data_IF_669694567994
#
_entry.id   IF_669694567994
#
_cell.length_a   1.000
_cell.length_b   1.000
_cell.length_c   1.000
_cell.angle_alpha   90.00
_cell.angle_beta   90.00
_cell.angle_gamma   90.00
#
_symmetry.space_group_name_H-M   'P 1'
#
loop_
_entity.id
_entity.type
_entity.pdbx_description
1 polymer ?
#
# COMPACT_ATOMS: atom_id res chain seq x y z
N UNK A 1 -3.31 -4.43 17.50
CA UNK A 1 -3.50 -3.26 16.55
C UNK A 1 -4.25 -3.95 15.60
N UNK A 2 -5.55 -3.63 14.74
CA UNK A 2 -5.93 -4.35 13.90
C UNK A 2 -5.86 -3.52 12.85
N UNK A 3 -5.31 -4.79 12.25
CA UNK A 3 -4.97 -4.81 10.05
C UNK A 3 -5.99 -4.41 9.58
N UNK A 4 -7.35 -4.88 9.80
CA UNK A 4 -8.53 -3.98 9.39
C UNK A 4 -8.42 -2.87 9.35
N UNK A 5 -7.91 -2.03 10.22
CA UNK A 5 -8.11 -0.52 10.00
C UNK A 5 -7.24 -0.07 8.78
N UNK A 6 -5.89 -0.51 8.57
CA UNK A 6 -5.16 0.10 8.38
C UNK A 6 -5.41 -0.27 6.44
N UNK A 7 -6.18 -1.35 6.55
CA UNK A 7 -6.74 -1.81 4.81
C UNK A 7 -7.59 -0.68 4.42
N UNK A 8 -8.67 -0.59 5.17
CA UNK A 8 -9.45 0.10 4.93
C UNK A 8 -8.62 1.96 4.72
N UNK A 9 -7.94 2.38 5.39
CA UNK A 9 -6.82 3.75 5.11
C UNK A 9 -6.67 3.38 3.98
N UNK A 10 -5.60 2.56 3.93
CA UNK A 10 -4.88 2.11 1.86
C UNK A 10 -6.36 2.30 0.96
N UNK A 11 -7.57 1.71 1.21
CA UNK A 11 -8.43 1.68 0.12
C UNK A 11 -9.25 3.05 0.11
N UNK A 12 -8.94 3.70 0.91
CA UNK A 12 -9.74 5.15 0.78
C UNK A 12 -8.91 6.07 0.48
N UNK A 13 -7.68 5.70 0.82
CA UNK A 13 -6.45 6.46 -0.44
C UNK A 13 -6.36 6.19 -1.96
N UNK A 14 -5.87 4.89 -2.00
CA UNK A 14 -6.37 4.52 -3.15
C UNK A 14 -7.60 4.55 -4.28
N UNK A 15 -8.51 4.36 -3.46
CA UNK A 15 -10.07 5.20 -4.52
C UNK A 15 -10.05 6.41 -4.54
N UNK A 16 -9.59 7.23 -4.00
CA UNK A 16 -9.30 8.87 -4.10
C UNK A 16 -8.09 9.11 -4.91
N UNK A 17 -7.27 8.14 -5.56
CA UNK A 17 -6.63 8.26 -6.50
C UNK A 17 -6.85 8.61 -8.08
N UNK A 18 -6.04 9.38 -9.10
CA UNK A 18 -6.68 9.79 -10.36
C UNK A 18 -5.69 8.14 -11.05
N UNK A 19 -5.92 8.06 -12.23
CA UNK A 19 -5.65 6.55 -12.81
C UNK A 19 -4.05 7.00 -12.98
N UNK A 20 -3.33 7.80 -13.65
CA UNK A 20 -2.34 7.95 -13.63
C UNK A 20 -1.40 8.29 -12.54
N UNK A 21 -1.77 8.24 -11.61
CA UNK A 21 -1.07 8.11 -10.02
C UNK A 21 -0.83 6.44 -9.40
N UNK A 22 -1.77 5.43 -9.93
CA UNK A 22 -1.83 4.65 -9.49
C UNK A 22 -0.33 3.28 -9.64
N UNK A 23 -0.12 3.73 -10.83
CA UNK A 23 1.40 3.73 -11.39
C UNK A 23 2.76 4.26 -10.62
N UNK A 24 2.47 5.12 -10.23
CA UNK A 24 3.62 5.69 -9.39
C UNK A 24 3.87 5.26 -8.45
N UNK A 25 5.43 5.14 -7.75
CA UNK A 25 6.14 4.48 -6.80
C UNK A 25 5.77 5.26 -5.57
N UNK A 26 5.57 3.99 -4.02
CA UNK A 26 5.15 4.81 -3.09
C UNK A 26 5.91 4.32 -1.96
N UNK A 27 6.72 3.49 -2.18
CA UNK A 27 7.94 2.58 -1.22
C UNK A 27 8.55 1.76 -1.84
N UNK A 28 9.85 2.30 -1.46
CA UNK A 28 11.34 1.23 -2.17
C UNK A 28 11.57 0.42 -0.84
N UNK A 29 11.67 -1.05 -0.88
CA UNK A 29 11.86 -2.04 -0.23
C UNK A 29 13.52 -2.30 -0.25
N UNK A 30 14.00 -1.91 0.36
CA UNK A 30 15.94 -2.14 0.12
C UNK A 30 15.67 -4.04 -0.84
N UNK A 31 15.06 -5.12 -0.60
CA UNK A 31 15.31 -6.39 -0.62
C UNK A 31 14.77 -6.77 -2.12
N UNK A 32 13.32 -5.67 -2.68
CA UNK A 32 12.30 -6.03 -3.87
C UNK A 32 12.27 -5.10 -4.29
N UNK A 33 12.84 -3.89 -4.36
CA UNK A 33 13.12 -2.28 -5.36
C UNK A 33 11.45 -1.91 -4.74
N UNK A 34 11.50 -0.84 -6.01
CA UNK A 34 10.08 -0.16 -6.27
C UNK A 34 8.90 -0.55 -6.06
N UNK A 35 8.16 -0.30 -5.29
CA UNK A 35 6.05 -1.01 -5.09
C UNK A 35 5.70 0.24 -5.86
N UNK A 36 4.50 0.55 -6.37
CA UNK A 36 3.86 1.10 -6.75
C UNK A 36 2.55 0.96 -6.00
N UNK A 37 1.81 2.03 -6.28
CA UNK A 37 0.11 2.02 -5.67
C UNK A 37 -0.49 1.24 -6.40
N UNK A 38 -0.50 0.51 -7.79
CA UNK A 38 -0.94 -0.76 -8.17
C UNK A 38 -0.51 -2.34 -7.69
N UNK A 39 0.66 -1.93 -7.35
CA UNK A 39 0.71 -3.28 -6.98
C UNK A 39 0.37 -3.62 -5.22
N UNK A 40 0.94 -2.36 -4.95
CA UNK A 40 0.55 -2.23 -3.54
C UNK A 40 -0.93 -2.85 -3.17
N UNK A 41 -1.78 -2.33 -3.96
CA UNK A 41 -3.14 -2.83 -4.12
C UNK A 41 -3.52 -4.31 -4.49
N UNK A 42 -2.74 -5.01 -5.25
CA UNK A 42 -3.17 -6.39 -5.60
C UNK A 42 -2.76 -7.21 -3.97
N UNK A 43 -1.05 -6.74 -3.53
CA UNK A 43 -0.94 -7.18 -2.51
C UNK A 43 -1.60 -6.98 -1.35
N UNK A 44 -2.13 -6.26 -1.29
CA UNK A 44 -2.71 -6.06 0.15
C UNK A 44 -4.26 -6.21 0.14
N UNK A 45 -4.92 -6.78 -1.26
CA UNK A 45 -5.98 -7.32 -2.44
C UNK A 45 -6.09 -9.06 -1.58
N UNK A 46 -5.14 -9.11 -2.04
CA UNK A 46 -4.55 -10.49 -1.75
C UNK A 46 -4.08 -11.42 -0.55
N UNK A 47 -4.10 -10.24 0.30
CA UNK A 47 -3.66 -10.41 1.50
C UNK A 47 -2.49 -11.17 2.02
N UNK A 48 -1.38 -10.76 1.11
CA UNK A 48 -0.06 -11.67 1.20
C UNK A 48 0.62 -10.62 2.18
N UNK A 49 1.15 -11.70 2.54
CA UNK A 49 2.56 -11.34 4.23
C UNK A 49 3.36 -9.72 3.70
N UNK A 50 3.11 -9.67 2.20
CA UNK A 50 4.26 -8.67 1.63
C UNK A 50 3.05 -6.94 1.56
N UNK A 51 1.78 -7.03 1.64
CA UNK A 51 0.88 -6.65 1.50
C UNK A 51 0.28 -6.15 3.22
N UNK A 52 0.59 -7.25 3.92
CA UNK A 52 0.79 -6.51 5.67
C UNK A 52 2.05 -5.76 5.58
N UNK A 53 3.35 -5.81 4.91
CA UNK A 53 4.69 -5.07 5.77
C UNK A 53 4.62 -3.73 5.19
N UNK A 54 3.40 -3.98 3.79
CA UNK A 54 3.30 -2.16 3.04
C UNK A 54 2.08 -1.34 4.27
N UNK A 55 1.39 -2.00 4.20
CA UNK A 55 0.56 -1.47 5.29
C UNK A 55 1.32 -0.77 6.19
N UNK A 56 1.96 -2.01 7.34
CA UNK A 56 2.49 -1.74 7.92
C UNK A 56 3.56 0.05 8.28
N UNK A 57 4.48 0.24 6.55
CA UNK A 57 5.58 1.02 6.16
C UNK A 57 4.63 1.87 6.00
N UNK A 58 3.75 2.08 4.88
CA UNK A 58 2.87 3.57 4.65
C UNK A 58 2.36 4.04 5.94
N UNK A 59 1.49 3.10 7.18
CA UNK A 59 1.48 4.03 8.39
C UNK A 59 2.77 4.37 9.23
N UNK A 60 3.54 4.01 9.12
CA UNK A 60 4.48 4.43 9.67
C UNK A 60 4.86 5.43 9.14
N UNK A 61 5.03 5.61 7.51
CA UNK A 61 5.29 7.04 6.77
C UNK A 61 4.23 7.90 7.08
N UNK A 62 2.79 7.74 7.53
CA UNK A 62 1.64 8.48 7.92
C UNK A 62 1.48 8.84 6.71
N UNK A 63 1.40 8.05 5.46
CA UNK A 63 0.72 8.58 4.01
C UNK A 63 -0.85 7.91 3.93
N UNK A 64 -0.87 6.94 4.78
CA UNK A 64 -2.48 6.10 4.83
C UNK A 64 -2.99 6.24 6.70
#
# INVERSE_FOLDING_TARGET
METTSLKQRFYKVFANLPLNLREEVILVLEKRGPITWQVAYLEVDNETELGKIILQKLAELEII
#
